data_IF_246995721391
#
_entry.id   IF_246995721391
#
_cell.length_a   1.000
_cell.length_b   1.000
_cell.length_c   1.000
_cell.angle_alpha   90.00
_cell.angle_beta   90.00
_cell.angle_gamma   90.00
#
_symmetry.space_group_name_H-M   'P 1'
#
loop_
_entity.id
_entity.type
_entity.pdbx_description
1 polymer ?
#
# COMPACT_ATOMS: atom_id res chain seq x y z
N UNK A 1 -28.39 1.37 -11.37
CA UNK A 1 -27.60 2.20 -10.77
C UNK A 1 -27.23 1.85 -12.17
N UNK A 2 -26.31 0.77 -12.45
CA UNK A 2 -25.52 0.74 -13.92
C UNK A 2 -26.11 1.48 -14.74
N UNK A 3 -27.40 1.67 -15.51
CA UNK A 3 -28.24 2.14 -16.45
C UNK A 3 -27.34 3.64 -16.63
N UNK A 4 -28.14 4.22 -15.06
CA UNK A 4 -27.73 5.88 -15.19
C UNK A 4 -26.23 6.25 -14.97
N UNK A 5 -25.39 5.12 -14.75
CA UNK A 5 -23.71 5.40 -14.92
C UNK A 5 -23.22 5.04 -17.00
N UNK A 6 -24.20 4.14 -16.94
CA UNK A 6 -23.88 4.06 -18.68
C UNK A 6 -24.27 5.32 -19.20
N UNK A 7 -25.56 6.47 -18.91
CA UNK A 7 -25.92 6.90 -19.62
C UNK A 7 -25.05 8.20 -18.94
N UNK A 8 -24.77 7.97 -17.99
CA UNK A 8 -23.78 9.94 -17.53
C UNK A 8 -22.33 9.46 -18.69
N UNK A 9 -21.67 8.01 -18.24
CA UNK A 9 -20.60 7.84 -19.33
C UNK A 9 -20.61 8.17 -20.67
N UNK A 10 -22.06 8.19 -21.60
CA UNK A 10 -22.20 8.26 -22.85
C UNK A 10 -22.87 9.73 -23.08
N UNK A 11 -23.31 10.65 -22.16
CA UNK A 11 -23.27 12.02 -22.00
C UNK A 11 -21.73 12.89 -21.95
N UNK A 12 -20.97 11.92 -21.59
CA UNK A 12 -19.42 12.56 -21.23
C UNK A 12 -18.49 12.08 -22.61
N UNK A 13 -18.94 11.38 -23.20
CA UNK A 13 -18.09 10.36 -24.58
C UNK A 13 -16.85 9.48 -23.89
N UNK A 14 -17.72 8.83 -22.76
CA UNK A 14 -16.33 7.51 -22.40
C UNK A 14 -17.57 6.43 -22.21
N UNK A 15 -18.00 6.05 -22.62
CA UNK A 15 -18.85 4.87 -22.72
C UNK A 15 -18.13 3.85 -22.45
N UNK A 16 -16.97 3.41 -22.83
CA UNK A 16 -15.87 2.39 -22.24
C UNK A 16 -15.52 2.74 -21.12
N UNK A 17 -15.80 4.11 -20.13
CA UNK A 17 -15.25 4.28 -18.74
C UNK A 17 -16.77 3.80 -17.70
N UNK A 18 -18.11 3.15 -18.49
CA UNK A 18 -19.35 2.97 -17.30
C UNK A 18 -18.94 2.61 -16.51
N UNK A 19 -18.53 1.19 -16.39
CA UNK A 19 -18.06 0.50 -15.00
C UNK A 19 -17.05 0.90 -14.09
N UNK A 20 -15.74 1.49 -14.56
CA UNK A 20 -15.04 2.50 -13.97
C UNK A 20 -16.38 3.92 -12.83
N UNK A 21 -17.55 4.30 -13.22
CA UNK A 21 -18.18 5.35 -12.94
C UNK A 21 -18.59 4.36 -11.44
N UNK A 22 -18.85 3.11 -11.48
CA UNK A 22 -19.23 2.58 -9.94
C UNK A 22 -18.15 2.66 -9.48
N UNK A 23 -16.52 2.88 -9.31
CA UNK A 23 -15.84 3.05 -8.45
C UNK A 23 -15.51 4.54 -8.88
N UNK A 24 -15.53 5.26 -9.31
CA UNK A 24 -15.51 6.39 -9.50
C UNK A 24 -16.59 7.65 -8.73
N UNK A 25 -16.53 7.92 -8.03
CA UNK A 25 -17.30 8.69 -7.31
C UNK A 25 -17.48 10.23 -6.83
N UNK A 26 -16.25 10.53 -7.54
CA UNK A 26 -16.07 12.10 -7.27
C UNK A 26 -16.35 12.83 -9.14
N UNK A 27 -16.97 13.51 -8.80
CA UNK A 27 -16.77 14.07 -10.45
C UNK A 27 -16.06 14.59 -11.20
N UNK A 28 -14.93 15.10 -10.69
CA UNK A 28 -13.58 15.29 -11.15
C UNK A 28 -13.07 14.25 -11.64
N UNK A 29 -13.01 12.89 -10.83
CA UNK A 29 -12.51 11.57 -11.10
C UNK A 29 -13.42 11.01 -12.99
N UNK A 30 -14.40 11.47 -12.84
CA UNK A 30 -15.45 10.44 -14.30
C UNK A 30 -15.14 11.94 -15.15
N UNK A 31 -14.98 12.97 -15.13
CA UNK A 31 -14.42 14.08 -15.77
C UNK A 31 -12.92 13.94 -15.83
N UNK A 32 -12.26 13.49 -15.53
CA UNK A 32 -10.96 13.40 -16.27
C UNK A 32 -10.44 12.28 -16.51
N UNK A 33 -11.02 10.73 -15.95
CA UNK A 33 -11.65 9.55 -16.67
C UNK A 33 -10.04 8.85 -15.76
N UNK A 34 -9.97 8.97 -14.72
CA UNK A 34 -8.60 8.75 -13.65
C UNK A 34 -9.06 8.85 -12.36
N UNK A 35 -8.93 7.78 -11.45
CA UNK A 35 -9.20 7.60 -10.16
C UNK A 35 -8.14 8.56 -9.28
N UNK A 36 -8.72 9.11 -8.32
CA UNK A 36 -7.43 10.48 -7.88
C UNK A 36 -7.57 9.96 -6.25
N UNK A 37 -8.85 9.60 -5.61
CA UNK A 37 -9.01 8.79 -4.24
C UNK A 37 -9.03 7.46 -4.05
N UNK A 38 -9.04 6.24 -3.26
CA UNK A 38 -8.78 5.56 -3.09
C UNK A 38 -10.57 5.09 -2.60
N UNK A 39 -11.24 4.12 -3.22
CA UNK A 39 -12.16 3.82 -3.16
C UNK A 39 -12.52 2.32 -2.42
N UNK A 40 -13.37 2.50 -1.67
CA UNK A 40 -13.75 0.71 -1.18
C UNK A 40 -14.94 0.39 -1.48
N UNK A 41 -15.21 -0.84 -1.72
CA UNK A 41 -16.20 -1.69 -2.36
C UNK A 41 -16.19 -3.15 -1.97
N UNK A 42 -17.13 -3.67 -0.87
CA UNK A 42 -17.17 -5.17 -0.98
C UNK A 42 -17.64 -6.43 -1.76
N UNK A 43 -17.44 -7.26 -2.19
CA UNK A 43 -17.59 -8.51 -2.87
C UNK A 43 -17.64 -10.20 -1.94
N UNK A 44 -18.54 -10.96 -2.79
CA UNK A 44 -18.09 -12.44 -1.73
C UNK A 44 -18.07 -13.39 -2.72
N UNK A 45 -17.36 -14.17 -2.56
CA UNK A 45 -16.73 -15.37 -3.11
C UNK A 45 -17.16 -16.65 -2.11
N UNK A 46 -17.04 -17.73 -2.92
CA UNK A 46 -17.77 -18.94 -2.32
C UNK A 46 -16.82 -19.17 -0.84
N UNK A 47 -15.72 -18.47 -0.93
CA UNK A 47 -14.64 -18.91 0.50
C UNK A 47 -14.60 -17.65 0.49
N UNK A 48 -14.69 -16.56 -0.07
CA UNK A 48 -13.96 -15.14 1.27
C UNK A 48 -15.06 -14.01 1.11
N UNK A 49 -15.16 -13.24 2.01
CA UNK A 49 -15.54 -11.92 1.94
C UNK A 49 -14.81 -10.56 1.45
N UNK A 50 -14.22 -10.18 0.53
CA UNK A 50 -13.49 -9.52 -0.14
C UNK A 50 -14.09 -8.00 -0.09
N UNK A 51 -13.31 -7.25 0.74
CA UNK A 51 -12.78 -5.69 0.22
C UNK A 51 -12.52 -4.87 -0.79
N UNK A 52 -12.52 -4.74 -1.90
CA UNK A 52 -12.11 -3.97 -3.12
C UNK A 52 -11.28 -2.51 -2.26
N UNK A 53 -9.91 -2.27 -2.58
CA UNK A 53 -9.47 -1.04 -2.52
C UNK A 53 -9.21 -0.52 -4.23
N UNK A 54 -10.14 0.11 -4.57
CA UNK A 54 -9.69 0.45 -6.19
C UNK A 54 -8.37 2.00 -5.95
N UNK A 55 -7.40 1.52 -5.87
CA UNK A 55 -6.02 2.61 -5.90
C UNK A 55 -6.11 3.10 -7.07
N UNK A 56 -5.62 4.83 -7.02
CA UNK A 56 -5.13 5.71 -8.07
C UNK A 56 -4.01 5.17 -8.92
N UNK A 57 -4.10 4.52 -10.08
CA UNK A 57 -3.29 4.55 -11.23
C UNK A 57 -2.05 5.50 -11.81
N UNK A 58 -2.71 6.96 -11.52
CA UNK A 58 -2.09 7.66 -12.32
C UNK A 58 -0.89 8.25 -11.20
N UNK A 59 0.31 8.62 -11.12
CA UNK A 59 1.59 9.37 -10.98
C UNK A 59 1.17 10.21 -9.85
N UNK A 60 0.57 11.32 -10.45
CA UNK A 60 0.43 12.38 -9.14
C UNK A 60 -0.24 11.89 -8.05
N UNK A 61 -1.07 10.89 -8.12
CA UNK A 61 -1.66 10.19 -7.12
C UNK A 61 -0.93 9.23 -6.39
N UNK A 62 -0.02 8.75 -6.52
CA UNK A 62 1.07 8.04 -6.20
C UNK A 62 0.59 7.56 -3.97
N UNK A 63 0.81 8.87 -3.53
CA UNK A 63 0.71 9.25 -2.48
C UNK A 63 -0.89 8.63 -1.63
N UNK A 64 -1.74 8.73 -2.70
CA UNK A 64 -3.19 8.37 -2.44
C UNK A 64 -2.58 6.49 -2.82
N UNK A 65 -2.45 5.99 -3.62
CA UNK A 65 -1.81 4.78 -4.28
C UNK A 65 -1.31 3.91 -3.05
N UNK A 66 -0.18 4.78 -2.36
CA UNK A 66 0.48 4.00 -0.99
C UNK A 66 -0.82 3.66 -0.12
N UNK A 67 -1.32 4.48 0.36
CA UNK A 67 -2.57 4.84 1.59
C UNK A 67 -3.11 3.31 1.31
N UNK A 68 -4.12 3.28 0.22
CA UNK A 68 -5.08 2.38 0.06
C UNK A 68 -3.46 0.70 -0.43
N UNK A 69 -3.03 0.55 -0.88
CA UNK A 69 -2.07 -0.89 -1.31
C UNK A 69 -1.93 -0.77 0.49
N UNK A 70 -1.59 -0.08 1.29
CA UNK A 70 -0.82 -0.46 2.40
C UNK A 70 -1.97 -1.01 3.51
N UNK A 71 -3.03 -1.06 3.35
CA UNK A 71 -4.40 -2.19 3.49
C UNK A 71 -4.58 -3.00 2.87
N UNK A 72 -4.32 -3.56 1.88
CA UNK A 72 -4.55 -4.18 1.19
C UNK A 72 -3.71 -6.19 1.41
N UNK A 73 -4.57 -7.03 1.58
CA UNK A 73 -3.92 -8.40 2.03
C UNK A 73 -3.33 -9.24 0.40
N UNK A 74 -3.85 -8.85 -0.80
CA UNK A 74 -3.43 -9.47 -1.83
C UNK A 74 -3.75 -7.99 -2.81
N UNK A 75 -2.76 -8.26 -4.03
CA UNK A 75 -2.97 -7.49 -5.52
C UNK A 75 -3.34 -7.76 -6.61
N UNK A 76 -3.93 -7.45 -7.24
CA UNK A 76 -5.02 -7.26 -8.45
C UNK A 76 -3.69 -6.64 -9.57
N UNK A 77 -2.55 -6.88 -9.53
CA UNK A 77 -1.77 -6.27 -10.93
C UNK A 77 -2.45 -6.05 -12.47
N UNK A 78 -3.01 -5.18 -12.97
CA UNK A 78 -3.95 -4.82 -14.01
C UNK A 78 -2.85 -4.41 -15.02
N UNK A 79 -2.88 -5.18 -15.73
CA UNK A 79 -1.56 -4.97 -17.54
C UNK A 79 -2.44 -5.06 -18.14
N UNK A 80 -2.62 -4.01 -19.03
CA UNK A 80 -2.87 -3.63 -19.90
C UNK A 80 -2.48 -4.35 -21.79
N UNK A 81 -3.34 -5.16 -22.07
CA UNK A 81 -2.50 -5.76 -23.40
C UNK A 81 -2.59 -5.10 -24.56
N UNK A 82 -3.23 -3.89 -24.95
CA UNK A 82 -3.15 -3.16 -26.23
C UNK A 82 -2.03 -2.61 -26.34
N UNK A 83 -1.55 -2.21 -27.78
CA UNK A 83 -0.10 -1.87 -28.35
C UNK A 83 -0.07 -0.62 -27.65
N UNK A 84 0.81 0.22 -27.63
CA UNK A 84 1.02 1.43 -26.92
C UNK A 84 0.86 1.51 -25.52
N UNK A 85 0.12 1.04 -25.11
CA UNK A 85 -0.45 0.23 -23.47
C UNK A 85 0.34 -0.27 -23.09
N UNK A 86 1.12 -0.95 -23.02
CA UNK A 86 1.74 -2.10 -22.44
C UNK A 86 3.11 -1.54 -22.43
N UNK A 87 3.52 -1.09 -23.63
CA UNK A 87 4.85 -0.81 -23.27
C UNK A 87 5.03 0.57 -22.58
N UNK A 88 4.31 1.65 -22.40
CA UNK A 88 4.21 2.32 -21.69
C UNK A 88 4.11 2.45 -20.35
N UNK A 89 3.35 1.56 -20.24
CA UNK A 89 3.38 0.85 -18.38
C UNK A 89 4.34 -0.13 -18.12
N UNK A 90 5.02 -0.50 -18.57
CA UNK A 90 6.63 -1.87 -17.80
C UNK A 90 7.80 -0.70 -18.52
N UNK A 91 8.06 0.52 -18.89
CA UNK A 91 8.66 0.93 -19.26
C UNK A 91 10.00 1.10 -18.10
N UNK A 92 11.58 1.29 -18.47
CA UNK A 92 12.74 1.31 -17.47
C UNK A 92 12.78 2.86 -17.16
N UNK A 93 12.45 3.33 -16.40
CA UNK A 93 12.86 4.83 -16.11
C UNK A 93 14.30 4.90 -16.68
N UNK A 94 14.92 6.09 -16.66
CA UNK A 94 15.79 6.58 -17.22
C UNK A 94 16.16 7.89 -16.71
N UNK A 95 16.24 8.13 -15.66
CA UNK A 95 16.53 9.94 -15.43
C UNK A 95 17.89 10.77 -16.22
N UNK A 96 18.46 9.98 -16.70
CA UNK A 96 19.80 10.93 -17.39
C UNK A 96 19.11 10.89 -18.63
N UNK A 97 18.32 10.11 -19.23
CA UNK A 97 17.61 10.39 -20.84
C UNK A 97 16.18 11.27 -20.50
N UNK A 98 15.52 11.60 -18.71
CA UNK A 98 14.65 12.16 -18.93
C UNK A 98 13.27 11.02 -18.90
N UNK A 99 13.36 9.79 -18.67
CA UNK A 99 12.38 8.90 -19.36
C UNK A 99 11.98 8.26 -17.59
N UNK A 100 10.59 8.63 -17.81
CA UNK A 100 10.05 8.32 -16.51
C UNK A 100 9.56 6.51 -16.75
N UNK A 101 9.98 5.96 -15.00
CA UNK A 101 9.61 4.74 -15.11
C UNK A 101 8.00 4.76 -14.91
N UNK A 102 7.51 3.48 -15.80
CA UNK A 102 6.25 3.04 -16.10
C UNK A 102 5.52 2.77 -14.65
N UNK A 103 4.30 3.03 -14.69
CA UNK A 103 3.66 2.86 -13.76
C UNK A 103 3.36 1.94 -13.35
N UNK A 104 3.00 0.94 -14.24
CA UNK A 104 2.50 -0.87 -13.65
C UNK A 104 4.02 -1.31 -12.87
N UNK A 105 5.47 -0.94 -13.03
CA UNK A 105 6.81 -1.74 -12.45
C UNK A 105 6.81 -0.71 -11.44
N UNK A 106 6.16 0.42 -11.35
CA UNK A 106 6.53 1.07 -9.81
C UNK A 106 5.29 1.09 -9.03
N UNK A 107 3.83 0.36 -9.45
CA UNK A 107 3.35 -0.12 -8.67
C UNK A 107 3.44 -1.61 -7.80
N UNK A 108 3.89 -2.44 -8.79
CA UNK A 108 4.72 -3.53 -8.86
C UNK A 108 5.72 -3.50 -7.59
N UNK A 109 6.44 -2.89 -7.64
CA UNK A 109 7.63 -2.85 -6.91
C UNK A 109 7.30 -2.15 -4.93
N UNK A 110 5.56 -1.09 -5.26
CA UNK A 110 5.42 -0.41 -4.19
C UNK A 110 4.77 -1.25 -3.31
N UNK A 111 3.84 -2.31 -3.97
CA UNK A 111 3.07 -3.47 -3.50
C UNK A 111 3.85 -4.43 -2.58
N UNK A 112 5.62 -5.08 -3.39
CA UNK A 112 6.53 -5.74 -2.63
C UNK A 112 6.89 -5.42 -1.50
N UNK A 113 6.93 -3.79 -1.57
CA UNK A 113 7.76 -3.15 -0.48
C UNK A 113 6.73 -2.43 0.93
N UNK A 114 5.56 -2.15 0.41
CA UNK A 114 4.42 -1.99 1.18
C UNK A 114 3.99 -3.41 2.46
N UNK A 115 4.95 -4.59 1.53
CA UNK A 115 4.42 -6.11 2.02
C UNK A 115 3.65 -6.83 1.38
N UNK A 116 2.71 -6.68 0.87
CA UNK A 116 1.65 -7.54 -0.22
C UNK A 116 2.51 -8.34 -0.93
N UNK A 117 2.64 -9.81 -0.88
CA UNK A 117 3.40 -10.70 -1.20
C UNK A 117 2.63 -11.83 -1.96
N UNK A 118 1.19 -11.33 -2.19
CA UNK A 118 0.02 -11.92 -2.99
C UNK A 118 0.22 -11.31 -4.11
N UNK A 119 0.00 -11.96 -5.22
CA UNK A 119 -0.20 -10.64 -6.08
C UNK A 119 -0.61 -11.58 -7.47
N UNK A 120 -2.04 -11.52 -8.03
CA UNK A 120 -2.70 -11.87 -9.23
C UNK A 120 -2.38 -11.29 -10.22
N UNK A 121 -1.94 -11.51 -11.20
CA UNK A 121 -1.49 -10.79 -12.62
C UNK A 121 -3.04 -10.96 -13.63
N UNK A 122 -3.64 -9.82 -13.86
CA UNK A 122 -4.58 -9.63 -14.62
C UNK A 122 -4.38 -8.88 -16.45
N UNK A 123 -4.14 -9.98 -17.10
CA UNK A 123 -3.35 -8.96 -18.70
C UNK A 123 -4.69 -8.76 -19.22
N UNK A 124 -5.20 -7.58 -19.14
CA UNK A 124 -6.70 -6.90 -19.47
C UNK A 124 -6.85 -6.35 -20.88
N UNK A 125 -7.85 -6.20 -21.41
CA UNK A 125 -8.17 -5.70 -22.50
C UNK A 125 -7.53 -6.53 -23.78
N UNK A 126 -8.05 -8.27 -23.71
CA UNK A 126 -7.47 -8.90 -24.94
C UNK A 126 -8.70 -8.82 -25.77
N UNK A 127 -9.61 -8.48 -25.57
CA UNK A 127 -10.67 -8.02 -26.36
C UNK A 127 -10.49 -6.73 -27.30
N UNK A 128 -8.85 -5.69 -26.84
CA UNK A 128 -8.84 -4.46 -27.91
C UNK A 128 -8.77 -5.73 -29.34
N UNK A 129 -8.92 -4.47 -30.75
CA UNK A 129 -8.70 -4.93 -31.86
C UNK A 129 -7.31 -5.14 -32.26
N UNK A 130 -6.25 -4.16 -31.34
CA UNK A 130 -4.91 -4.21 -31.73
C UNK A 130 -4.38 -5.69 -30.69
N UNK A 131 -5.19 -6.19 -30.12
CA UNK A 131 -4.70 -7.23 -29.61
C UNK A 131 -5.21 -8.91 -30.27
N UNK A 132 -7.01 -8.72 -30.25
CA UNK A 132 -7.64 -9.27 -31.20
C UNK A 132 -7.30 -11.25 -30.48
N UNK A 133 -7.23 -11.30 -29.02
CA UNK A 133 -7.53 -12.33 -28.38
C UNK A 133 -6.30 -13.55 -28.26
N UNK A 134 -5.22 -12.19 -28.55
CA UNK A 134 -3.60 -12.76 -29.35
C UNK A 134 -3.21 -13.99 -28.39
N UNK A 135 -2.73 -15.27 -28.22
CA UNK A 135 -1.73 -15.96 -27.34
C UNK A 135 -0.35 -15.51 -27.24
N UNK A 136 0.17 -15.14 -28.71
CA UNK A 136 1.41 -14.96 -28.82
C UNK A 136 2.04 -13.03 -27.68
N UNK A 137 0.77 -12.22 -28.18
CA UNK A 137 0.42 -11.11 -27.67
C UNK A 137 0.40 -11.32 -25.58
N UNK A 138 -0.20 -11.86 -25.15
CA UNK A 138 -0.56 -12.76 -23.84
C UNK A 138 0.82 -12.99 -23.75
N UNK A 139 1.73 -14.30 -24.31
CA UNK A 139 2.72 -14.87 -23.82
C UNK A 139 3.97 -13.71 -24.06
N UNK A 140 4.14 -13.04 -24.85
CA UNK A 140 5.06 -11.87 -25.27
C UNK A 140 4.75 -10.82 -23.35
N UNK A 141 3.74 -10.52 -22.96
CA UNK A 141 3.34 -9.74 -21.83
C UNK A 141 3.44 -10.92 -20.72
N UNK A 142 3.49 -11.81 -20.48
CA UNK A 142 3.53 -12.44 -19.50
C UNK A 142 4.70 -12.75 -19.65
N UNK A 143 5.92 -12.90 -20.14
CA UNK A 143 7.27 -13.32 -20.35
C UNK A 143 8.11 -11.89 -19.46
N UNK A 144 7.65 -10.68 -20.06
CA UNK A 144 8.10 -9.45 -19.27
C UNK A 144 7.84 -8.59 -18.31
N UNK A 145 6.29 -9.26 -17.65
CA UNK A 145 6.06 -8.73 -16.26
C UNK A 145 6.47 -10.34 -15.44
N UNK A 146 6.92 -11.29 -15.82
CA UNK A 146 7.40 -12.22 -15.12
C UNK A 146 8.83 -11.54 -14.67
N UNK A 147 10.12 -11.29 -15.66
CA UNK A 147 11.04 -10.63 -15.29
C UNK A 147 10.73 -9.13 -14.53
N UNK A 148 9.89 -8.74 -14.78
CA UNK A 148 10.46 -7.23 -13.62
C UNK A 148 9.37 -7.88 -12.23
N UNK A 149 8.72 -8.57 -12.19
CA UNK A 149 8.40 -9.30 -10.97
C UNK A 149 9.02 -9.90 -10.29
N UNK A 150 10.32 -10.62 -10.75
CA UNK A 150 11.05 -11.34 -10.31
C UNK A 150 12.16 -10.19 -9.85
N UNK A 151 12.28 -8.85 -10.45
CA UNK A 151 13.06 -7.89 -9.93
C UNK A 151 12.82 -7.56 -8.79
N UNK A 152 11.18 -7.34 -8.75
CA UNK A 152 10.74 -6.73 -7.29
C UNK A 152 10.71 -7.24 -6.24
N UNK A 153 11.32 -9.00 -6.54
CA UNK A 153 11.01 -9.82 -5.46
C UNK A 153 9.99 -10.97 -5.28
N UNK A 154 9.84 -10.78 -6.35
CA UNK A 154 8.33 -11.83 -6.09
C UNK A 154 8.96 -13.35 -6.75
N UNK A 155 8.13 -13.97 -6.35
CA UNK A 155 8.56 -15.48 -6.67
C UNK A 155 7.01 -15.92 -7.72
N UNK A 156 7.89 -15.96 -8.63
CA UNK A 156 7.10 -16.29 -10.30
C UNK A 156 6.10 -17.22 -9.82
N UNK A 157 7.06 -18.40 -9.22
CA UNK A 157 5.76 -19.69 -9.70
C UNK A 157 4.64 -19.77 -8.62
N UNK A 158 4.24 -18.72 -7.83
CA UNK A 158 3.30 -18.77 -6.60
C UNK A 158 1.95 -16.98 -7.73
N UNK A 159 2.27 -16.77 -8.57
CA UNK A 159 1.79 -15.63 -9.11
C UNK A 159 1.01 -16.28 -10.59
N UNK A 160 -0.22 -16.27 -10.50
CA UNK A 160 -1.47 -16.58 -11.43
C UNK A 160 -1.53 -15.75 -12.50
N UNK A 161 -1.10 -16.20 -14.19
CA UNK A 161 -1.59 -14.78 -15.04
C UNK A 161 -2.18 -15.36 -15.70
N UNK A 162 -3.76 -13.65 -16.29
CA UNK A 162 -5.07 -14.44 -16.46
C UNK A 162 -5.07 -13.62 -17.42
N UNK A 163 -5.18 -14.15 -18.76
CA UNK A 163 -6.00 -13.40 -19.84
C UNK A 163 -7.06 -13.01 -19.68
N UNK A 164 -7.63 -11.77 -19.61
CA UNK A 164 -9.09 -11.34 -19.38
C UNK A 164 -9.22 -9.95 -20.63
N UNK A 165 -11.00 -10.03 -20.34
CA UNK A 165 -11.48 -8.52 -20.53
C UNK A 165 -12.79 -8.22 -19.64
N UNK A 166 -11.83 -7.05 -19.14
CA UNK A 166 -13.03 -7.11 -17.87
C UNK A 166 -13.89 -5.97 -18.43
N UNK A 167 -14.23 -5.90 -19.80
CA UNK A 167 -15.24 -5.02 -20.47
C UNK A 167 -16.06 -6.01 -20.87
N UNK A 168 -16.10 -6.88 -21.74
CA UNK A 168 -16.78 -8.35 -22.35
C UNK A 168 -17.33 -9.16 -20.91
N UNK A 169 -16.36 -9.63 -19.62
CA UNK A 169 -16.44 -10.13 -18.35
C UNK A 169 -15.74 -11.47 -18.57
N UNK A 170 -14.78 -11.60 -19.85
CA UNK A 170 -13.95 -12.92 -20.21
C UNK A 170 -13.16 -13.11 -19.01
N UNK A 171 -12.96 -14.65 -18.66
CA UNK A 171 -12.32 -14.97 -17.67
C UNK A 171 -12.14 -14.65 -16.69
N UNK A 172 -13.26 -13.81 -16.05
CA UNK A 172 -13.28 -13.03 -14.52
C UNK A 172 -14.02 -14.18 -13.92
N UNK A 173 -15.22 -14.18 -14.03
CA UNK A 173 -16.26 -15.57 -13.44
C UNK A 173 -16.39 -16.55 -14.16
N UNK A 174 -16.76 -16.84 -15.45
CA UNK A 174 -16.33 -18.12 -16.74
C UNK A 174 -15.09 -18.02 -17.52
N UNK A 175 -15.04 -19.36 -17.71
CA UNK A 175 -14.12 -19.15 -18.89
C UNK A 175 -14.18 -18.23 -20.25
N UNK A 176 -13.26 -18.21 -20.80
CA UNK A 176 -13.53 -17.05 -21.95
C UNK A 176 -13.84 -18.35 -23.03
N UNK A 177 -14.81 -18.36 -23.97
CA UNK A 177 -14.76 -18.75 -25.39
C UNK A 177 -13.90 -18.29 -26.01
N UNK A 178 -13.39 -16.68 -26.38
CA UNK A 178 -12.49 -16.19 -27.51
C UNK A 178 -10.90 -17.20 -27.02
N UNK A 179 -10.65 -17.33 -26.08
CA UNK A 179 -9.40 -17.65 -25.71
C UNK A 179 -9.20 -18.87 -25.35
N UNK A 180 -9.54 -20.15 -26.74
CA UNK A 180 -9.20 -21.56 -26.15
C UNK A 180 -7.89 -22.07 -26.37
N UNK A 181 -6.73 -21.66 -26.11
CA UNK A 181 -5.29 -21.87 -26.58
C UNK A 181 -5.04 -21.47 -25.05
N UNK A 182 -5.70 -20.95 -23.94
CA UNK A 182 -5.07 -20.26 -22.69
C UNK A 182 -5.79 -21.33 -21.41
N UNK A 183 -5.15 -22.39 -21.18
CA UNK A 183 -5.52 -23.68 -20.35
C UNK A 183 -5.62 -23.21 -18.78
N UNK A 184 -5.75 -22.07 -18.51
CA UNK A 184 -5.75 -22.06 -17.00
C UNK A 184 -4.14 -22.07 -16.13
N UNK A 185 -4.07 -21.21 -15.48
CA UNK A 185 -2.91 -21.07 -14.58
C UNK A 185 -2.58 -22.05 -13.35
N UNK A 186 -1.22 -22.56 -13.07
CA UNK A 186 -1.26 -23.86 -12.15
C UNK A 186 0.06 -23.08 -11.58
N UNK A 187 0.21 -22.75 -9.90
CA UNK A 187 0.84 -21.89 -9.16
C UNK A 187 0.89 -23.39 -8.09
N UNK A 188 2.31 -22.72 -7.42
CA UNK A 188 2.65 -23.35 -6.45
C UNK A 188 2.46 -22.77 -5.04
N UNK A 189 1.79 -23.05 -4.12
CA UNK A 189 1.60 -22.03 -3.19
C UNK A 189 2.69 -21.96 -1.95
N UNK A 190 3.04 -23.56 -1.69
CA UNK A 190 3.97 -24.40 -0.75
C UNK A 190 4.51 -25.50 -1.58
N UNK A 191 5.46 -26.16 -1.05
CA UNK A 191 6.04 -27.52 -1.75
C UNK A 191 4.86 -28.37 -1.51
N UNK A 192 3.71 -28.55 -1.07
CA UNK A 192 3.05 -29.32 -0.99
C UNK A 192 1.09 -28.94 -1.54
N UNK A 193 1.35 -27.70 -1.91
CA UNK A 193 -0.26 -27.29 -2.17
C UNK A 193 -0.19 -26.92 -4.11
N UNK A 194 -0.44 -26.99 -4.82
CA UNK A 194 -0.67 -27.01 -6.18
C UNK A 194 -1.89 -26.04 -6.15
N UNK A 195 -2.13 -25.50 -6.69
CA UNK A 195 -3.53 -24.37 -7.32
C UNK A 195 -3.60 -24.06 -8.78
N UNK A 196 -4.85 -24.72 -9.42
CA UNK A 196 -5.49 -24.50 -10.51
C UNK A 196 -7.07 -23.99 -10.85
N UNK A 197 -6.54 -23.14 -12.25
CA UNK A 197 -8.06 -22.56 -12.18
C UNK A 197 -7.98 -21.73 -13.47
N UNK A 198 -9.16 -21.17 -14.04
CA UNK A 198 -9.07 -20.48 -15.63
C UNK A 198 -9.56 -19.19 -14.91
N UNK A 199 -10.46 -18.96 -13.98
CA UNK A 199 -10.56 -17.45 -13.95
C UNK A 199 -10.22 -16.47 -12.47
N UNK A 200 -10.02 -15.21 -12.41
CA UNK A 200 -10.01 -14.00 -12.12
C UNK A 200 -10.35 -14.98 -10.62
N UNK A 201 -11.99 -15.45 -10.26
CA UNK A 201 -12.39 -15.85 -9.13
C UNK A 201 -12.26 -17.29 -8.70
N UNK A 202 -11.86 -17.97 -9.87
CA UNK A 202 -10.74 -19.12 -9.51
C UNK A 202 -9.25 -18.97 -8.13
N UNK A 203 -8.85 -17.82 -9.03
CA UNK A 203 -7.45 -16.99 -8.45
C UNK A 203 -8.06 -16.74 -7.02
N UNK A 204 -8.72 -16.14 -6.32
CA UNK A 204 -9.15 -15.28 -5.37
C UNK A 204 -9.76 -16.32 -4.50
N UNK A 205 -10.63 -17.45 -5.18
CA UNK A 205 -10.83 -18.64 -3.89
C UNK A 205 -10.02 -19.38 -3.53
N UNK A 206 -9.24 -19.85 -4.05
CA UNK A 206 -8.43 -20.94 -4.64
C UNK A 206 -7.04 -20.78 -4.08
N UNK A 207 -6.41 -19.74 -4.05
CA UNK A 207 -4.87 -19.37 -4.38
C UNK A 207 -4.76 -18.45 -3.08
N UNK A 208 -5.55 -17.11 -3.06
CA UNK A 208 -5.53 -16.64 -1.77
C UNK A 208 -5.18 -16.90 -0.59
N UNK A 209 -4.54 -16.59 0.37
CA UNK A 209 -4.28 -17.02 1.82
C UNK A 209 -4.67 -16.06 2.39
N UNK A 210 -5.69 -15.96 3.37
CA UNK A 210 -5.29 -14.83 5.07
C UNK A 210 -4.44 -14.55 5.18
N UNK A 211 -3.88 -13.38 5.44
CA UNK A 211 -2.23 -13.75 5.94
C UNK A 211 -2.48 -14.21 7.77
N UNK A 212 -1.78 -14.49 8.63
CA UNK A 212 -1.59 -14.72 9.78
C UNK A 212 -1.75 -13.32 10.71
N UNK A 213 -2.77 -13.03 11.34
CA UNK A 213 -3.33 -12.16 12.07
C UNK A 213 -2.71 -12.24 13.20
N UNK A 214 -1.87 -11.12 13.95
CA UNK A 214 -1.65 -10.78 14.90
C UNK A 214 -2.55 -10.52 16.07
N UNK A 215 -3.50 -11.40 17.12
CA UNK A 215 -4.06 -11.04 17.67
C UNK A 215 -3.80 -11.19 19.09
N UNK A 216 -3.04 -11.74 19.45
CA UNK A 216 -2.42 -11.77 21.09
C UNK A 216 -1.39 -10.22 21.03
N UNK A 217 -1.32 -9.56 20.22
CA UNK A 217 -0.59 -8.09 20.24
C UNK A 217 -1.47 -7.54 20.96
N UNK A 218 -0.79 -5.92 21.37
CA UNK A 218 -1.52 -4.94 21.60
C UNK A 218 -2.32 -4.16 20.58
N UNK A 219 -3.36 -3.64 20.51
CA UNK A 219 -4.26 -2.78 19.62
C UNK A 219 -3.24 -1.86 19.25
N UNK A 220 -3.20 -1.84 17.71
CA UNK A 220 -2.94 -0.91 16.96
C UNK A 220 -3.82 -0.87 15.84
N UNK A 221 -4.06 0.65 15.29
CA UNK A 221 -5.14 1.20 14.15
C UNK A 221 -4.66 2.10 13.72
N UNK A 222 -4.21 2.11 12.55
CA UNK A 222 -3.83 3.38 11.87
C UNK A 222 -5.02 3.94 11.14
N UNK A 223 -5.64 5.50 11.79
CA UNK A 223 -6.26 6.30 11.65
C UNK A 223 -6.46 6.99 9.98
N UNK A 224 -7.48 6.34 9.31
CA UNK A 224 -7.64 7.10 8.12
C UNK A 224 -8.28 8.15 7.50
N UNK A 225 -9.04 8.30 8.53
CA UNK A 225 -10.22 9.35 8.42
C UNK A 225 -11.26 10.03 9.78
N UNK A 226 -12.00 10.95 10.15
CA UNK A 226 -12.49 11.33 10.82
C UNK A 226 -13.34 13.01 10.31
N UNK A 227 -14.56 11.80 10.96
CA UNK A 227 -15.56 12.76 10.34
C UNK A 227 -16.47 12.45 11.42
N UNK A 228 -17.37 14.00 11.24
CA UNK A 228 -18.37 14.49 12.25
C UNK A 228 -19.57 14.28 11.41
N UNK A 229 -20.28 13.41 12.19
CA UNK A 229 -22.12 13.21 11.19
C UNK A 229 -23.00 13.52 12.33
N UNK A 230 -24.13 14.12 11.88
CA UNK A 230 -24.78 15.00 13.01
C UNK A 230 -25.64 13.88 13.69
N UNK A 231 -25.95 14.06 14.72
CA UNK A 231 -26.53 13.11 15.56
C UNK A 231 -25.70 11.47 16.00
N UNK A 232 -24.82 11.00 15.36
CA UNK A 232 -23.90 10.30 15.58
C UNK A 232 -22.95 10.48 16.88
N UNK A 233 -22.12 11.70 16.25
CA UNK A 233 -20.82 11.94 16.85
C UNK A 233 -19.97 12.04 15.79
N UNK A 234 -18.86 11.58 16.90
CA UNK A 234 -17.12 11.77 16.06
C UNK A 234 -17.37 10.09 15.57
N UNK A 235 -16.76 9.86 14.49
CA UNK A 235 -16.49 8.37 13.51
C UNK A 235 -15.33 8.87 12.90
N UNK A 236 -14.21 7.67 13.28
CA UNK A 236 -13.02 7.66 13.33
C UNK A 236 -13.06 6.22 12.38
N UNK A 237 -12.28 6.55 11.10
CA UNK A 237 -12.29 4.80 10.24
C UNK A 237 -10.50 4.65 10.34
N UNK A 238 -10.55 3.55 10.23
CA UNK A 238 -9.20 2.90 10.39
C UNK A 238 -9.27 1.38 9.94
N UNK A 239 -7.88 0.81 9.57
CA UNK A 239 -7.78 -0.86 9.56
C UNK A 239 -7.36 -1.45 10.98
N UNK A 240 -7.65 -2.23 11.28
CA UNK A 240 -6.76 -3.00 12.53
C UNK A 240 -5.73 -3.64 11.83
N UNK A 241 -4.34 -3.33 12.49
CA UNK A 241 -3.02 -3.75 12.12
C UNK A 241 -3.03 -5.03 12.83
N UNK A 242 -3.33 -4.33 14.69
CA UNK A 242 -2.95 -6.03 15.57
C UNK A 242 -4.02 -5.89 16.94
N UNK A 243 -4.35 -6.88 17.89
CA UNK A 243 -4.88 -7.14 18.54
C UNK A 243 -6.08 -6.87 18.13
N UNK A 244 -7.12 -7.48 18.98
CA UNK A 244 -8.76 -7.47 19.06
C UNK A 244 -9.45 -5.97 20.14
N UNK A 245 -9.72 -5.46 18.66
CA UNK A 245 -10.56 -3.96 19.32
C UNK A 245 -12.31 -4.34 19.97
N UNK A 246 -12.55 -3.89 20.58
CA UNK A 246 -14.03 -4.11 20.95
C UNK A 246 -14.65 -2.81 21.96
N UNK A 247 -15.67 -2.66 21.62
CA UNK A 247 -16.67 -1.73 22.23
C UNK A 247 -16.48 -1.56 23.60
N UNK A 248 -16.58 -0.49 24.37
CA UNK A 248 -16.53 0.09 25.66
C UNK A 248 -15.27 0.21 26.02
N UNK A 249 -13.89 0.17 25.62
CA UNK A 249 -12.77 0.18 25.74
C UNK A 249 -12.28 1.78 26.07
N UNK A 250 -11.58 2.34 26.81
CA UNK A 250 -10.96 3.52 26.73
C UNK A 250 -9.45 3.20 25.73
N UNK A 251 -9.58 4.31 24.83
CA UNK A 251 -8.50 4.27 23.89
C UNK A 251 -7.74 5.60 23.84
N UNK A 252 -6.23 5.85 23.34
CA UNK A 252 -5.44 7.01 23.19
C UNK A 252 -5.13 7.12 21.67
N UNK A 253 -4.51 8.20 21.16
CA UNK A 253 -4.49 8.45 19.77
C UNK A 253 -2.81 8.86 20.04
N UNK A 254 -1.90 8.15 19.19
CA UNK A 254 -0.67 8.85 19.18
C UNK A 254 -0.19 9.23 17.45
N UNK A 255 0.53 10.43 17.31
CA UNK A 255 0.83 11.27 18.41
C UNK A 255 0.02 12.29 18.88
N UNK A 256 -1.33 12.56 18.73
CA UNK A 256 -1.83 13.68 18.69
C UNK A 256 -2.15 13.96 20.39
N UNK A 257 -2.07 13.06 21.13
CA UNK A 257 -2.04 12.69 22.59
C UNK A 257 -3.32 12.75 23.11
N UNK A 258 -4.70 12.56 21.97
CA UNK A 258 -6.31 12.51 22.05
C UNK A 258 -6.10 11.12 23.13
N UNK A 259 -7.51 11.05 23.01
CA UNK A 259 -8.64 9.85 23.78
C UNK A 259 -9.99 10.03 23.99
N UNK A 260 -10.28 8.96 24.21
CA UNK A 260 -11.90 8.67 23.90
C UNK A 260 -12.01 7.56 24.45
N UNK A 261 -13.60 7.12 24.44
CA UNK A 261 -13.86 5.59 24.57
C UNK A 261 -14.77 5.14 23.26
N UNK A 262 -14.31 3.74 22.80
CA UNK A 262 -15.35 2.92 21.77
C UNK A 262 -16.78 2.92 22.40
N UNK A 263 -17.56 3.52 21.30
CA UNK A 263 -19.14 3.75 21.84
C UNK A 263 -19.57 2.07 21.25
N UNK A 264 -19.20 2.41 19.47
CA UNK A 264 -19.87 1.22 18.76
C UNK A 264 -18.55 0.81 17.58
N UNK A 265 -18.75 0.03 17.38
CA UNK A 265 -17.80 -0.43 15.94
C UNK A 265 -18.32 -1.22 14.47
N UNK A 266 -18.42 -0.59 13.48
CA UNK A 266 -18.98 -0.70 13.03
C UNK A 266 -18.11 -1.42 11.44
N UNK A 267 -18.82 -2.28 10.73
CA UNK A 267 -17.99 -2.83 9.17
C UNK A 267 -19.27 -3.47 8.58
N UNK A 268 -18.74 -2.24 7.09
CA UNK A 268 -19.85 -2.40 5.80
C UNK A 268 -21.54 -1.66 6.42
N UNK A 269 -21.18 -0.99 7.24
CA UNK A 269 -22.48 -0.42 7.98
C UNK A 269 -23.63 -1.83 8.74
N UNK A 270 -22.24 -2.50 9.54
CA UNK A 270 -23.22 -3.38 10.32
C UNK A 270 -22.74 -3.48 11.57
N UNK A 271 -23.39 -3.32 13.14
CA UNK A 271 -22.19 -3.25 13.90
C UNK A 271 -21.71 -4.50 14.35
N UNK A 272 -20.74 -4.94 15.10
CA UNK A 272 -19.75 -5.65 15.34
C UNK A 272 -19.51 -5.70 16.99
N UNK A 273 -19.72 -7.23 17.07
CA UNK A 273 -18.73 -7.03 19.11
C UNK A 273 -17.50 -6.98 18.93
N UNK A 274 -16.51 -7.16 17.85
CA UNK A 274 -15.16 -6.90 17.90
C UNK A 274 -14.39 -6.76 16.46
N UNK A 275 -13.71 -5.90 16.45
CA UNK A 275 -12.78 -5.87 15.51
C UNK A 275 -11.63 -6.67 15.19
N UNK A 276 -10.72 -7.51 14.49
CA UNK A 276 -9.82 -8.22 14.63
C UNK A 276 -9.06 -7.63 13.30
N UNK A 277 -7.47 -8.12 13.51
CA UNK A 277 -6.22 -7.49 12.21
C UNK A 277 -6.97 -7.58 11.23
N UNK A 278 -6.55 -6.94 10.20
CA UNK A 278 -7.12 -6.80 8.63
C UNK A 278 -8.50 -6.14 8.29
N UNK A 279 -9.63 -5.85 9.64
CA UNK A 279 -10.99 -5.31 9.20
C UNK A 279 -10.72 -3.82 9.04
N UNK A 280 -11.18 -3.21 8.14
CA UNK A 280 -11.53 -1.77 8.18
C UNK A 280 -12.49 -1.53 8.80
N UNK A 281 -12.62 -0.44 9.86
CA UNK A 281 -13.77 -0.63 10.90
C UNK A 281 -14.10 0.86 10.68
N UNK A 282 -15.28 1.31 10.87
CA UNK A 282 -16.06 2.71 11.15
C UNK A 282 -16.07 2.60 13.17
N UNK A 283 -15.79 3.27 13.78
CA UNK A 283 -15.45 3.25 15.13
C UNK A 283 -16.31 4.79 15.37
N UNK A 284 -16.91 4.66 16.59
CA UNK A 284 -18.29 5.79 17.35
C UNK A 284 -17.35 5.97 18.28
N UNK A 285 -16.52 7.34 18.47
CA UNK A 285 -15.73 7.38 19.81
C UNK A 285 -16.25 8.76 20.81
N UNK A 286 -16.66 8.42 21.81
CA UNK A 286 -17.10 9.70 22.60
C UNK A 286 -15.97 10.43 23.59
N UNK A 287 -16.31 11.12 23.75
CA UNK A 287 -15.24 11.96 25.35
C UNK A 287 -13.85 12.62 24.61
N UNK A 288 -14.28 12.80 23.02
CA UNK A 288 -13.04 13.05 23.11
C UNK A 288 -12.70 14.63 23.39
N UNK A 289 -11.29 15.17 23.60
CA UNK A 289 -11.07 16.16 24.15
C UNK A 289 -11.38 17.51 22.95
N UNK A 290 -11.76 18.39 23.20
CA UNK A 290 -12.07 19.64 21.86
C UNK A 290 -10.73 20.26 21.48
N UNK A 291 -9.84 20.34 22.32
CA UNK A 291 -8.39 20.98 22.54
C UNK A 291 -7.25 20.01 21.54
N UNK A 292 -7.62 18.38 21.24
CA UNK A 292 -6.98 17.20 21.07
C UNK A 292 -7.14 16.96 20.01
N UNK A 293 -8.08 17.39 18.48
CA UNK A 293 -8.66 16.60 17.64
C UNK A 293 -8.05 15.75 17.09
N UNK A 294 -8.25 14.62 17.06
CA UNK A 294 -7.74 13.19 16.44
C UNK A 294 -7.45 13.86 14.56
N UNK A 295 -6.49 13.31 14.30
CA UNK A 295 -6.19 13.51 12.82
C UNK A 295 -5.59 12.18 12.38
N UNK A 296 -6.26 12.34 11.00
CA UNK A 296 -5.56 10.97 10.05
C UNK A 296 -4.24 10.88 9.74
N UNK A 297 -3.92 9.32 10.26
CA UNK A 297 -2.48 9.33 10.28
C UNK A 297 -2.21 9.23 11.86
N UNK A 298 -3.26 9.62 12.70
CA UNK A 298 -2.55 9.16 14.05
C UNK A 298 -2.74 7.07 14.31
N UNK A 299 -2.45 6.54 15.33
CA UNK A 299 -2.52 5.32 15.24
C UNK A 299 -2.94 5.01 17.23
N UNK A 300 -4.32 4.88 17.15
CA UNK A 300 -5.12 4.24 18.27
C UNK A 300 -4.53 3.03 18.55
N UNK A 301 -4.68 3.01 20.35
CA UNK A 301 -3.72 2.16 20.98
C UNK A 301 -5.45 1.70 22.38
N UNK A 302 -5.48 1.40 22.98
CA UNK A 302 -6.02 0.78 24.12
C UNK A 302 -5.25 1.37 25.09
N UNK A 303 -5.63 2.57 25.98
CA UNK A 303 -5.39 2.82 27.71
C UNK A 303 -5.20 1.39 28.52
N UNK A 304 -4.08 1.57 29.17
CA UNK A 304 -3.86 0.36 29.99
C UNK A 304 -4.20 -1.14 29.45
N UNK A 305 -3.86 -1.54 28.20
CA UNK A 305 -4.03 -2.89 27.70
C UNK A 305 -2.45 -3.74 28.21
N UNK A 306 -3.17 -4.80 29.02
CA UNK A 306 -1.98 -5.58 29.78
C UNK A 306 -0.80 -6.08 28.87
N UNK A 307 -1.25 -5.97 27.48
CA UNK A 307 0.32 -6.57 26.11
C UNK A 307 0.74 -5.28 26.38
N UNK A 308 0.32 -3.93 26.65
CA UNK A 308 1.04 -2.69 26.25
C UNK A 308 2.18 -2.85 27.21
N UNK A 309 4.07 -2.78 26.45
CA UNK A 309 4.55 -3.16 27.11
C UNK A 309 5.62 -1.52 26.90
N UNK A 310 5.25 -0.74 26.33
CA UNK A 310 5.56 1.24 26.67
C UNK A 310 4.49 1.88 25.99
N UNK A 311 3.83 2.73 26.66
CA UNK A 311 2.47 3.77 26.17
C UNK A 311 3.06 4.17 24.72
N UNK A 312 2.56 4.01 24.08
CA UNK A 312 2.46 5.02 22.27
C UNK A 312 2.60 6.38 22.97
N UNK A 313 3.90 7.09 22.13
CA UNK A 313 3.86 8.56 22.26
C UNK A 313 4.77 9.13 20.77
N UNK A 314 5.04 10.37 20.85
CA UNK A 314 5.35 11.02 19.51
C UNK A 314 6.77 10.28 19.53
N UNK A 315 7.78 10.08 18.18
CA UNK A 315 8.69 9.20 17.85
C UNK A 315 9.58 10.93 17.99
N UNK A 316 10.99 10.92 18.42
CA UNK A 316 12.11 11.57 18.69
C UNK A 316 13.10 10.63 17.56
N UNK A 317 13.40 9.82 17.52
CA UNK A 317 14.40 9.25 16.13
C UNK A 317 13.59 7.78 16.30
N UNK A 318 14.51 7.18 14.81
CA UNK A 318 13.99 6.04 14.42
C UNK A 318 15.10 5.44 13.80
N UNK A 319 15.89 4.34 13.72
CA UNK A 319 16.52 3.62 12.54
C UNK A 319 15.61 2.84 11.93
N UNK A 320 16.07 2.83 10.64
CA UNK A 320 15.49 2.05 9.92
C UNK A 320 16.62 1.60 8.53
N UNK A 321 16.41 -0.07 7.76
CA UNK A 321 17.03 -0.27 6.84
C UNK A 321 16.37 0.15 5.70
N UNK A 322 16.85 0.58 4.77
CA UNK A 322 16.42 1.04 3.30
C UNK A 322 17.16 1.04 2.41
N UNK A 323 16.26 0.87 1.20
CA UNK A 323 17.00 0.66 -0.02
C UNK A 323 16.60 1.79 -1.21
N UNK A 324 17.41 2.59 -1.59
CA UNK A 324 17.69 3.47 -2.24
C UNK A 324 16.96 2.81 -3.44
N UNK A 325 15.95 3.71 -3.80
CA UNK A 325 14.89 3.25 -5.41
C UNK A 325 15.26 3.83 -6.70
N UNK A 326 15.25 5.24 -6.54
CA UNK A 326 14.99 5.80 -8.10
C UNK A 326 15.58 7.74 -7.18
N UNK A 327 16.77 8.00 -7.71
CA UNK A 327 16.75 9.70 -7.30
C UNK A 327 18.14 9.94 -7.97
N UNK A 328 18.16 10.89 -8.81
CA UNK A 328 19.06 11.39 -10.23
C UNK A 328 20.39 11.85 -9.06
N UNK A 329 20.28 12.06 -7.54
CA UNK A 329 21.24 12.74 -7.11
C UNK A 329 21.95 12.08 -5.39
N UNK A 330 22.97 12.51 -4.88
CA UNK A 330 23.25 12.03 -3.66
C UNK A 330 22.70 12.34 -2.83
N UNK A 331 21.95 11.27 -2.23
CA UNK A 331 21.28 11.65 -0.63
C UNK A 331 22.42 11.83 0.11
N UNK A 332 22.63 12.89 1.25
CA UNK A 332 23.27 13.23 2.26
C UNK A 332 22.79 12.99 3.36
N UNK A 333 23.36 12.81 4.17
CA UNK A 333 23.22 13.07 6.18
C UNK A 333 23.48 13.79 6.55
N UNK A 334 22.85 14.53 7.53
CA UNK A 334 23.38 15.81 8.03
C UNK A 334 24.57 16.10 8.55
N UNK A 335 25.21 17.11 8.52
CA UNK A 335 26.95 17.36 8.91
C UNK A 335 26.83 18.67 9.27
N UNK A 336 27.12 18.75 10.86
CA UNK A 336 27.11 20.03 10.98
C UNK A 336 28.17 21.29 11.05
N UNK A 337 29.16 20.25 10.83
CA UNK A 337 31.03 20.67 10.63
C UNK A 337 30.25 20.99 8.99
N UNK A 338 29.80 20.68 8.20
CA UNK A 338 29.63 20.90 7.01
C UNK A 338 28.44 22.06 6.79
N UNK A 339 27.87 22.52 7.55
CA UNK A 339 26.59 22.74 7.88
C UNK A 339 25.46 22.53 7.09
N UNK A 340 25.25 21.16 6.61
CA UNK A 340 24.21 20.71 5.63
C UNK A 340 23.54 19.54 6.58
N UNK A 341 21.93 20.48 6.48
CA UNK A 341 20.75 19.39 7.53
C UNK A 341 20.69 18.47 6.90
N UNK A 342 20.88 17.75 5.99
CA UNK A 342 20.78 16.45 5.60
C UNK A 342 19.57 15.92 4.83
N UNK A 343 19.41 15.14 4.00
CA UNK A 343 17.90 15.19 2.89
C UNK A 343 16.69 14.96 3.91
N UNK A 344 15.80 15.93 3.32
CA UNK A 344 14.67 15.39 4.47
C UNK A 344 13.08 14.70 3.80
N UNK A 345 13.31 13.85 3.05
CA UNK A 345 12.20 12.86 2.07
C UNK A 345 10.78 12.99 3.62
N UNK A 346 9.26 13.39 2.52
CA UNK A 346 8.30 12.54 3.56
C UNK A 346 8.37 11.56 3.39
N UNK A 347 8.18 10.59 4.93
CA UNK A 347 7.86 9.69 5.33
C UNK A 347 6.99 9.15 5.86
N UNK A 348 6.09 8.23 4.83
CA UNK A 348 5.10 7.75 5.05
C UNK A 348 4.80 6.28 5.36
N UNK A 349 3.93 6.05 6.55
CA UNK A 349 4.15 4.28 7.30
C UNK A 349 1.92 4.42 7.15
N UNK A 350 1.38 3.58 6.59
CA UNK A 350 0.10 3.40 6.33
C UNK A 350 -0.42 4.79 6.40
N UNK A 351 -1.35 5.51 6.68
CA UNK A 351 -1.90 6.43 6.48
C UNK A 351 -1.14 7.78 7.15
N UNK A 352 -0.05 7.53 8.02
CA UNK A 352 0.55 8.38 8.75
C UNK A 352 2.00 9.24 7.57
N UNK A 353 1.87 10.49 7.52
CA UNK A 353 2.81 10.96 6.84
C UNK A 353 4.03 12.31 7.43
N UNK A 354 5.05 12.11 7.80
CA UNK A 354 6.14 13.17 7.96
C UNK A 354 7.34 13.69 7.53
N UNK A 355 7.75 14.97 7.13
CA UNK A 355 8.78 14.88 6.84
C UNK A 355 9.77 14.94 7.75
N UNK A 356 10.98 13.82 7.59
CA UNK A 356 11.98 13.45 8.19
C UNK A 356 13.54 13.68 8.11
N UNK A 357 14.48 13.52 8.75
CA UNK A 357 15.28 14.50 8.24
C UNK A 357 16.39 13.11 8.32
N UNK A 358 16.99 12.82 7.52
CA UNK A 358 18.33 12.00 7.61
C UNK A 358 19.45 12.70 8.31
N UNK A 359 19.44 12.01 9.57
CA UNK A 359 20.34 12.45 10.60
C UNK A 359 21.95 11.95 10.06
N UNK A 360 21.73 10.55 10.46
CA UNK A 360 23.00 10.04 10.29
C UNK A 360 22.89 8.60 9.58
N UNK A 361 23.79 8.10 8.64
CA UNK A 361 23.89 7.10 7.98
C UNK A 361 24.70 6.34 8.29
N UNK A 362 24.67 5.24 9.32
CA UNK A 362 25.27 4.63 9.84
C UNK A 362 26.17 3.39 8.54
N UNK A 363 25.65 2.84 8.09
CA UNK A 363 26.03 2.38 7.16
C UNK A 363 25.86 2.04 5.44
N UNK A 364 26.41 1.71 4.30
CA UNK A 364 25.68 1.26 3.65
C UNK A 364 26.02 0.55 2.86
N UNK A 365 26.11 0.23 1.61
CA UNK A 365 25.94 -1.60 1.28
C UNK A 365 25.28 -0.82 -0.22
N UNK A 366 26.36 -1.51 -1.45
CA UNK A 366 25.83 -1.16 -3.16
C UNK A 366 27.06 -1.17 -3.92
N UNK A 367 26.58 -0.73 -5.07
CA UNK A 367 27.62 -0.84 -6.70
C UNK A 367 28.84 -0.18 -5.98
N UNK A 368 29.04 1.23 -5.72
CA UNK A 368 29.90 1.82 -5.32
C UNK A 368 30.94 1.45 -4.30
N UNK A 369 30.65 0.90 -3.49
CA UNK A 369 31.26 0.05 -2.66
C UNK A 369 31.41 -1.55 -2.79
N UNK A 370 31.25 -1.76 -3.61
CA UNK A 370 31.26 -3.30 -4.20
C UNK A 370 30.99 -4.51 -3.63
N UNK A 371 29.77 -4.11 -2.85
CA UNK A 371 28.91 -4.88 -2.38
C UNK A 371 29.51 -5.35 -1.16
N UNK A 372 30.26 -4.66 -0.89
CA UNK A 372 30.79 -4.89 1.28
C UNK A 372 30.03 -3.34 1.72
N UNK A 373 29.95 -4.02 3.00
CA UNK A 373 29.49 -3.06 3.86
C UNK A 373 30.66 -1.58 4.35
N UNK A 374 30.40 -0.41 3.86
CA UNK A 374 30.94 0.92 4.34
C UNK A 374 30.40 1.44 5.74
N UNK A 375 30.73 1.54 6.49
CA UNK A 375 30.56 2.83 8.13
C UNK A 375 30.95 4.03 7.62
N UNK A 376 29.90 4.31 8.41
CA UNK A 376 30.18 6.01 8.21
C UNK A 376 29.90 6.53 7.11
N UNK A 377 28.73 6.53 5.98
CA UNK A 377 29.18 7.15 4.48
C UNK A 377 28.62 8.63 4.45
N UNK A 378 29.05 9.54 3.85
CA UNK A 378 28.44 10.81 3.76
C UNK A 378 26.82 10.99 2.61
N UNK A 379 26.67 10.23 1.99
CA UNK A 379 25.77 10.09 1.21
C UNK A 379 25.40 8.65 0.80
N UNK A 380 24.21 8.45 0.43
CA UNK A 380 23.37 7.46 -0.27
C UNK A 380 23.57 7.65 -2.14
N UNK A 381 22.97 6.49 -2.96
CA UNK A 381 23.01 6.42 -4.36
C UNK A 381 22.09 5.68 -4.41
N UNK A 382 21.50 5.60 -5.67
CA UNK A 382 20.35 4.45 -6.27
C UNK A 382 20.90 3.20 -6.26
N UNK A 383 20.19 2.11 -5.43
CA UNK A 383 20.53 1.01 -5.70
C UNK A 383 21.55 0.26 -4.18
N UNK A 384 21.84 1.50 -3.61
CA UNK A 384 22.28 1.79 -1.93
C UNK A 384 21.26 1.00 -1.11
N UNK A 385 22.02 -0.02 -0.51
CA UNK A 385 20.95 -0.40 1.21
C UNK A 385 21.92 -0.23 2.14
N UNK A 386 20.87 0.65 2.84
CA UNK A 386 21.58 1.48 4.27
C UNK A 386 20.70 1.12 5.46
N UNK A 387 21.76 1.63 6.34
CA UNK A 387 20.82 1.56 7.62
C UNK A 387 20.64 3.26 8.12
N UNK A 388 19.79 3.94 8.24
CA UNK A 388 19.72 5.66 8.93
C UNK A 388 19.52 5.92 9.67
N UNK A 389 19.36 6.59 10.49
CA UNK A 389 18.99 7.43 11.32
C UNK A 389 18.18 8.63 10.51
N UNK A 390 16.75 8.97 11.27
CA UNK A 390 15.85 9.38 10.92
C UNK A 390 15.11 10.69 11.80
N UNK A 391 15.29 11.75 12.34
CA UNK A 391 14.19 12.56 12.98
C UNK A 391 13.14 13.54 12.46
N UNK A 392 12.17 12.64 12.91
CA UNK A 392 10.83 13.65 12.53
C UNK A 392 11.03 14.95 12.55
N UNK A 393 10.64 15.65 11.76
CA UNK A 393 10.25 17.18 11.78
C UNK A 393 8.65 17.66 12.13
N UNK A 394 7.95 16.67 11.89
CA UNK A 394 6.75 17.03 12.32
C UNK A 394 6.10 15.69 13.12
N UNK A 395 5.03 15.70 14.40
CA UNK A 395 5.07 14.55 14.70
C UNK A 395 3.94 13.40 14.12
N UNK A 396 4.70 12.04 13.91
CA UNK A 396 4.43 10.85 13.65
C UNK A 396 4.64 9.64 14.38
N UNK A 397 3.51 9.01 14.82
CA UNK A 397 4.11 7.61 15.42
C UNK A 397 4.45 6.26 14.10
N UNK A 398 4.96 5.58 14.38
CA UNK A 398 5.62 4.45 14.01
C UNK A 398 5.90 3.00 14.98
N UNK A 399 6.42 1.67 14.55
CA UNK A 399 6.80 0.90 14.96
C UNK A 399 7.86 -0.04 14.98
N UNK A 400 8.77 -0.74 15.70
CA UNK A 400 9.60 -1.23 15.02
C UNK A 400 8.86 -2.26 13.99
N UNK A 401 10.13 -3.20 13.26
CA UNK A 401 9.18 -3.78 11.88
C UNK A 401 8.89 -5.24 12.71
N UNK A 402 9.63 -5.49 13.86
CA UNK A 402 9.49 -6.61 14.93
C UNK A 402 8.28 -6.87 15.22
N UNK A 403 7.90 -5.55 16.21
CA UNK A 403 6.95 -5.54 16.53
C UNK A 403 4.99 -5.27 16.27
N UNK A 404 5.32 -4.07 15.45
CA UNK A 404 4.17 -4.05 14.25
C UNK A 404 4.78 -3.94 13.05
N UNK A 405 4.64 -5.08 12.15
CA UNK A 405 5.00 -5.29 10.67
C UNK A 405 4.33 -3.95 9.87
N UNK A 406 2.90 -3.72 10.03
CA UNK A 406 1.82 -2.64 9.66
C UNK A 406 3.45 -1.25 9.56
N UNK A 407 3.56 -0.58 10.73
CA UNK A 407 3.87 0.26 11.44
C UNK A 407 5.34 0.58 11.29
N UNK A 408 5.72 -0.92 10.96
CA UNK A 408 7.13 -0.67 10.73
C UNK A 408 8.18 -0.83 9.46
N UNK A 409 7.02 -0.77 8.49
CA UNK A 409 7.18 -0.67 7.08
C UNK A 409 7.45 0.96 6.81
N UNK A 410 8.24 1.56 6.17
CA UNK A 410 8.39 3.05 5.65
C UNK A 410 8.47 3.24 3.98
N UNK A 411 8.14 4.38 3.52
CA UNK A 411 8.15 4.78 2.10
C UNK A 411 8.61 6.39 2.76
N UNK A 412 9.42 6.42 2.09
CA UNK A 412 10.34 7.64 1.62
C UNK A 412 10.51 8.35 -0.16
N UNK A 413 9.30 9.42 -0.04
CA UNK A 413 8.77 10.03 -1.11
C UNK A 413 9.85 11.27 -0.76
N UNK A 414 10.22 11.84 -2.28
CA UNK A 414 10.82 13.72 -2.55
C UNK A 414 9.78 13.74 -3.58
N UNK A 415 8.87 14.72 -3.33
CA UNK A 415 7.46 15.15 -4.20
C UNK A 415 6.83 14.19 -4.59
N UNK A 416 6.39 13.38 -5.49
CA UNK A 416 5.82 12.61 -6.21
C UNK A 416 6.67 11.27 -6.87
N UNK A 417 7.62 10.78 -6.27
CA UNK A 417 8.88 9.97 -6.65
C UNK A 417 9.36 9.28 -5.22
N UNK A 418 9.35 7.68 -5.45
CA UNK A 418 9.53 6.78 -4.76
C UNK A 418 10.92 6.91 -4.43
N UNK A 419 11.39 7.74 -3.23
CA UNK A 419 13.10 7.71 -3.02
C UNK A 419 13.78 6.23 -2.35
N UNK A 420 13.27 6.09 -1.30
CA UNK A 420 13.52 4.87 -0.14
C UNK A 420 12.18 4.18 0.04
N UNK A 421 12.67 3.01 0.38
CA UNK A 421 11.55 2.17 1.27
C UNK A 421 12.55 0.92 2.08
N UNK A 422 12.30 0.91 3.34
CA UNK A 422 12.73 0.18 5.07
C UNK A 422 11.76 -0.21 5.56
N UNK A 423 12.42 -0.62 6.60
CA UNK A 423 11.95 -1.30 7.45
C UNK A 423 12.58 -0.53 9.04
N UNK A 424 11.86 -0.22 9.86
CA UNK A 424 12.48 0.18 10.74
C UNK A 424 12.72 -0.99 12.22
N UNK A 425 14.11 -0.80 12.33
CA UNK A 425 14.78 -1.39 13.33
C UNK A 425 14.29 -1.10 14.97
N UNK A 426 14.22 0.41 14.89
CA UNK A 426 14.32 0.93 16.72
C UNK A 426 14.01 2.05 16.33
N UNK A 427 13.22 2.37 17.88
CA UNK A 427 12.47 4.16 17.78
C UNK A 427 13.19 4.08 19.11
N UNK A 428 13.01 5.84 19.38
CA UNK A 428 13.48 6.50 20.72
C UNK A 428 11.94 7.37 20.56
N UNK A 429 11.49 7.29 21.97
CA UNK A 429 10.37 8.43 21.74
C UNK A 429 10.93 9.72 22.41
N UNK A 430 10.26 11.16 21.74
CA UNK A 430 10.65 12.68 22.58
C UNK A 430 10.90 12.77 23.41
N UNK A 431 12.24 13.27 23.89
CA UNK A 431 12.55 12.93 25.38
C UNK A 431 13.38 11.95 25.88
N UNK A 432 13.39 10.82 25.20
CA UNK A 432 14.35 9.74 25.79
C UNK A 432 15.89 10.21 24.83
N UNK A 433 16.79 9.15 25.30
CA UNK A 433 18.31 9.00 24.64
C UNK A 433 17.99 8.87 23.03
N UNK A 434 18.97 9.35 22.77
CA UNK A 434 19.15 9.46 21.46
C UNK A 434 19.80 7.92 20.95
N UNK A 435 19.24 7.17 20.02
CA UNK A 435 19.52 6.03 19.32
C UNK A 435 21.03 6.53 18.54
N UNK A 436 21.59 7.21 18.53
CA UNK A 436 23.06 7.75 18.59
C UNK A 436 23.89 8.55 19.42
N UNK A 437 24.52 7.26 20.27
CA UNK A 437 25.14 7.90 21.04
C UNK A 437 26.70 8.44 20.34
N UNK A 438 26.94 9.27 19.99
CA UNK A 438 28.33 9.66 19.73
C UNK A 438 29.45 9.25 20.11
#
# INVERSE_FOLDING_TARGET
ELEKLRSEAQALGKESFSYAFFMDKQKEERARGVTIACTTKEFFTDRYHYTIIDAPGHRDFIKNMITGASQADVALLMVPANKGGFETAIQKGDHKKGVVMGQTRQHANLCKLIGIEQVIVGVNKMDDPSVNYSEERFNEIKGEVEKMLQKAGYKIKKIPFIPMSGFKGENLTEKSTNMPWYKGFNVNLTKDKKVAGHTLVDALNDMVQVPKRPVESPVRVPTSGCFKIKGVGDIITGRVEQGVLKPGVTVGFSPSGSSGKVFTIEMHHKNVEQATPGDNVGMNIKNIPKDKPICGGDVMYVIDDPQEYKTPGEIGEFKATVMVQEHPGKLYGSDEKKSRSGFSPSIHVRTAKAQCQMYKILWKMGKSTGGTKMEDPEYLEQGDQAEVVFRPKMPIYLESFEKCEGLGRIAAMDSNTLVMLGKVSEISLKGEDSLFSV
#
